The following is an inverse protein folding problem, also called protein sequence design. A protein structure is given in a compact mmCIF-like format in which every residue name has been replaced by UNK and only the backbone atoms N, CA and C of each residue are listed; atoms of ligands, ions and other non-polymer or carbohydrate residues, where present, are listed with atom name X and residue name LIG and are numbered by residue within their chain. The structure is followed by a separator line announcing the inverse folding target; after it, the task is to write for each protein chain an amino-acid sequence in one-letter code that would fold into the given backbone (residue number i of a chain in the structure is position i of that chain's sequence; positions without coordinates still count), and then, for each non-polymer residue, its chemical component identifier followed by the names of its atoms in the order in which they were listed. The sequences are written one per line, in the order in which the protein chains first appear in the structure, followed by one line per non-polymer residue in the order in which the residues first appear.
data_IF_074883804390
#
_entry.id   IF_074883804390
#
_cell.length_a   1.000
_cell.length_b   1.000
_cell.length_c   1.000
_cell.angle_alpha   90.00
_cell.angle_beta   90.00
_cell.angle_gamma   90.00
#
_symmetry.space_group_name_H-M   'P 1'
#
loop_
_entity.id
_entity.type
_entity.pdbx_description
1 polymer ?
#
# COMPACT_ATOMS: atom_id res chain seq x y z
N UNK A 1 -14.97 0.81 4.13
CA UNK A 1 -13.38 0.15 3.44
C UNK A 1 -13.42 -0.87 4.74
N UNK A 2 -13.19 -2.28 4.17
CA UNK A 2 -12.91 -3.14 5.15
C UNK A 2 -11.67 -3.05 5.76
N UNK A 3 -11.44 -2.87 7.25
CA UNK A 3 -10.53 -2.82 8.09
C UNK A 3 -9.04 -4.08 7.85
N UNK A 4 -8.11 -3.91 7.82
CA UNK A 4 -6.54 -4.56 7.34
C UNK A 4 -6.79 -6.12 8.47
N UNK A 5 -7.53 -5.73 9.64
CA UNK A 5 -7.77 -6.89 10.38
C UNK A 5 -8.54 -8.03 9.96
N UNK A 6 -9.68 -7.87 9.15
CA UNK A 6 -10.96 -8.48 8.92
C UNK A 6 -10.20 -8.86 7.60
N UNK A 7 -9.60 -8.06 6.97
CA UNK A 7 -8.96 -8.40 5.26
C UNK A 7 -7.49 -9.71 5.57
N UNK A 8 -7.03 -9.39 6.57
CA UNK A 8 -6.41 -10.34 6.92
C UNK A 8 -6.45 -11.79 7.82
N UNK A 9 -7.86 -11.85 8.51
CA UNK A 9 -8.62 -12.70 8.96
C UNK A 9 -9.15 -13.52 7.28
N UNK A 10 -10.00 -12.84 6.64
CA UNK A 10 -10.24 -13.24 5.93
C UNK A 10 -9.71 -14.40 4.88
N UNK A 11 -8.08 -13.92 4.41
CA UNK A 11 -7.11 -14.54 3.86
C UNK A 11 -6.40 -15.69 4.46
N UNK A 12 -7.06 -16.18 6.06
CA UNK A 12 -6.28 -16.53 6.47
C UNK A 12 -7.20 -17.97 7.61
N UNK A 13 -8.31 -17.58 6.58
CA UNK A 13 -9.45 -18.73 7.13
C UNK A 13 -9.38 -19.98 6.44
N UNK A 14 -8.87 -20.36 4.92
CA UNK A 14 -8.76 -21.41 4.51
C UNK A 14 -7.66 -22.31 5.19
N UNK A 15 -6.16 -21.50 5.54
CA UNK A 15 -5.58 -22.63 6.50
C UNK A 15 -5.50 -23.04 7.57
N UNK A 16 -6.93 -22.19 8.49
CA UNK A 16 -7.37 -22.87 9.60
C UNK A 16 -8.40 -23.42 9.45
N UNK A 17 -9.03 -23.77 8.52
CA UNK A 17 -9.87 -24.65 8.38
C UNK A 17 -8.74 -26.20 7.34
N UNK A 18 -8.02 -26.30 7.31
CA UNK A 18 -6.99 -27.35 6.45
C UNK A 18 -6.70 -28.01 7.78
N UNK A 19 -6.30 -27.40 8.73
CA UNK A 19 -5.95 -27.80 9.85
C UNK A 19 -6.64 -29.04 10.51
N UNK A 20 -8.02 -29.13 10.82
CA UNK A 20 -9.25 -29.89 11.30
C UNK A 20 -9.17 -31.00 9.84
N UNK A 21 -9.12 -30.52 8.92
CA UNK A 21 -9.57 -31.41 7.47
C UNK A 21 -7.96 -32.36 7.56
N UNK A 22 -6.84 -31.47 7.98
CA UNK A 22 -5.78 -33.32 7.39
C UNK A 22 -5.51 -33.34 9.06
N UNK A 23 -5.90 -33.26 10.30
CA UNK A 23 -6.04 -34.11 11.34
C UNK A 23 -7.42 -35.25 10.89
N UNK A 24 -8.83 -34.76 10.76
CA UNK A 24 -9.77 -36.02 10.61
C UNK A 24 -8.78 -37.14 9.16
N UNK A 25 -7.88 -36.66 8.42
CA UNK A 25 -7.73 -37.35 7.28
C UNK A 25 -6.15 -38.46 8.02
N UNK A 26 -5.44 -38.38 8.50
CA UNK A 26 -4.77 -38.58 9.22
C UNK A 26 -5.25 -40.01 10.20
N UNK A 27 -5.89 -39.07 11.28
CA UNK A 27 -7.08 -40.13 11.73
C UNK A 27 -8.11 -41.35 11.42
N UNK A 28 -8.08 -41.03 9.81
CA UNK A 28 -8.80 -42.12 9.09
C UNK A 28 -7.38 -42.88 8.40
N UNK A 29 -6.56 -42.71 8.10
CA UNK A 29 -5.68 -43.32 7.46
C UNK A 29 -4.59 -44.04 8.11
N UNK A 30 -4.06 -43.12 9.06
CA UNK A 30 -3.04 -43.61 10.04
C UNK A 30 -3.11 -43.27 11.55
N UNK A 31 -4.36 -44.26 12.23
CA UNK A 31 -4.33 -43.45 13.46
C UNK A 31 -3.32 -43.69 14.57
N UNK A 32 -2.77 -44.60 14.40
CA UNK A 32 -0.84 -43.97 15.28
C UNK A 32 -0.44 -43.14 15.40
N UNK A 33 -0.39 -42.61 14.01
CA UNK A 33 0.31 -40.85 14.12
C UNK A 33 -0.91 -39.93 14.28
N UNK A 34 -2.20 -39.77 15.37
CA UNK A 34 -2.77 -38.65 14.75
C UNK A 34 -2.41 -37.83 16.04
N UNK A 35 -1.78 -38.32 17.29
CA UNK A 35 -1.70 -37.80 17.90
C UNK A 35 0.00 -36.58 17.69
N UNK A 36 0.97 -37.46 17.29
CA UNK A 36 2.20 -36.22 16.55
C UNK A 36 1.47 -35.56 15.52
N UNK A 37 0.90 -36.18 14.48
CA UNK A 37 0.37 -35.27 13.50
C UNK A 37 -0.62 -33.80 14.13
N UNK A 38 -1.55 -34.56 15.10
CA UNK A 38 -1.83 -33.22 15.83
C UNK A 38 -1.05 -31.95 16.33
N UNK A 39 -0.33 -32.66 17.11
CA UNK A 39 0.71 -31.53 17.41
C UNK A 39 1.62 -30.44 16.66
N UNK A 40 2.18 -31.35 15.46
CA UNK A 40 2.52 -30.68 14.89
C UNK A 40 1.52 -30.06 13.52
N UNK A 41 0.71 -30.08 13.40
CA UNK A 41 -0.07 -29.10 12.73
C UNK A 41 -0.34 -28.23 13.34
N UNK A 42 -0.74 -28.31 15.32
CA UNK A 42 -1.44 -26.94 15.54
C UNK A 42 0.20 -26.00 15.44
N UNK A 43 0.99 -26.98 15.96
CA UNK A 43 2.46 -26.16 15.98
C UNK A 43 2.55 -25.04 14.72
N UNK A 44 2.84 -26.15 13.84
CA UNK A 44 2.75 -25.54 12.49
C UNK A 44 1.70 -24.18 12.38
N UNK A 45 0.68 -24.41 12.44
CA UNK A 45 -0.25 -23.80 11.64
C UNK A 45 -0.16 -22.12 12.87
N UNK A 46 -0.14 -22.36 13.71
CA UNK A 46 0.57 -21.23 14.57
C UNK A 46 2.14 -20.80 14.04
N UNK A 47 3.11 -21.31 13.76
CA UNK A 47 4.41 -20.17 12.56
C UNK A 47 3.57 -19.73 11.83
N UNK A 48 2.90 -20.76 10.56
CA UNK A 48 3.08 -20.08 9.77
C UNK A 48 1.78 -18.89 9.65
N UNK A 49 0.71 -18.97 10.75
CA UNK A 49 -0.12 -17.62 10.99
C UNK A 49 1.03 -16.73 11.47
N UNK A 50 1.71 -17.08 12.26
CA UNK A 50 2.95 -15.68 12.83
C UNK A 50 3.65 -15.15 11.61
N UNK A 51 3.96 -16.11 10.87
CA UNK A 51 4.73 -15.56 9.46
C UNK A 51 4.08 -14.94 8.76
N UNK A 52 2.86 -15.13 8.14
CA UNK A 52 2.13 -14.64 7.39
C UNK A 52 1.53 -12.94 8.13
N UNK A 53 0.92 -12.89 9.20
CA UNK A 53 1.48 -11.75 10.29
C UNK A 53 2.28 -10.91 9.89
N UNK A 54 3.43 -11.41 10.36
CA UNK A 54 4.73 -10.76 10.41
C UNK A 54 5.15 -9.78 8.72
N UNK A 55 4.84 -10.51 7.57
CA UNK A 55 5.16 -10.55 6.19
C UNK A 55 4.00 -9.92 5.32
N UNK A 56 3.05 -10.27 5.38
CA UNK A 56 1.43 -9.78 4.72
C UNK A 56 0.86 -8.64 5.36
N UNK A 57 0.59 -8.86 6.99
CA UNK A 57 -0.16 -7.76 7.14
C UNK A 57 0.11 -6.43 6.99
N UNK A 58 1.55 -6.09 7.02
CA UNK A 58 2.41 -4.51 6.71
C UNK A 58 1.49 -4.22 5.60
N UNK A 59 1.68 -5.15 3.99
CA UNK A 59 0.80 -4.97 2.92
C UNK A 59 -0.60 -4.81 3.04
N UNK A 60 -1.30 -5.18 3.81
CA UNK A 60 -2.71 -4.76 4.12
C UNK A 60 -2.81 -4.11 4.36
N UNK A 61 -2.17 -3.01 5.54
CA UNK A 61 -2.43 -1.74 6.10
C UNK A 61 -1.62 -0.46 4.79
N UNK A 62 -0.88 -0.64 4.16
CA UNK A 62 -0.06 0.29 3.55
C UNK A 62 -1.22 0.38 2.12
N UNK A 63 -2.22 -0.18 1.69
CA UNK A 63 -3.43 -0.03 0.42
C UNK A 63 -3.79 1.45 0.17
N UNK A 64 -2.91 2.54 1.33
CA UNK A 64 -3.37 4.11 0.91
C UNK A 64 -2.21 4.95 0.73
N UNK A 65 -1.11 4.40 1.17
CA UNK A 65 -0.05 5.35 2.10
C UNK A 65 1.53 5.93 0.93
N UNK A 66 1.40 4.70 0.62
CA UNK A 66 2.89 4.63 -0.43
C UNK A 66 3.31 4.87 -1.45
N UNK A 67 2.28 5.29 -2.11
CA UNK A 67 2.12 5.88 -3.83
C UNK A 67 1.42 7.25 -3.59
N UNK A 68 1.06 7.55 -2.60
CA UNK A 68 0.36 9.00 -2.71
C UNK A 68 0.67 9.90 -2.05
N UNK A 69 1.82 10.19 -1.60
CA UNK A 69 2.25 11.18 -0.59
C UNK A 69 3.49 11.97 -1.51
N UNK A 70 2.61 13.00 -2.43
CA UNK A 70 3.92 14.14 -3.47
C UNK A 70 3.55 15.39 -2.42
N UNK A 71 2.57 15.03 -1.47
CA UNK A 71 2.75 16.02 -0.40
C UNK A 71 4.21 16.27 -0.01
N UNK A 72 4.84 17.74 -0.19
CA UNK A 72 6.27 18.10 0.04
C UNK A 72 6.88 18.15 -0.81
N UNK A 73 6.70 17.16 -2.23
CA UNK A 73 7.62 17.02 -2.82
C UNK A 73 8.17 18.09 -3.59
N UNK A 74 9.46 17.90 -3.82
CA UNK A 74 9.73 19.14 -5.38
C UNK A 74 9.86 18.88 -6.64
N UNK A 75 9.30 19.64 -7.44
CA UNK A 75 9.36 18.97 -8.74
C UNK A 75 9.76 20.05 -10.43
N UNK A 76 9.92 19.92 -11.41
CA UNK A 76 9.95 21.15 -12.09
C UNK A 76 8.91 21.09 -13.10
N UNK A 77 8.35 22.27 -13.56
CA UNK A 77 7.74 22.90 -14.28
C UNK A 77 8.23 22.25 -16.20
N UNK A 78 7.33 21.43 -16.65
CA UNK A 78 7.72 21.53 -17.91
C UNK A 78 6.62 21.48 -18.86
N UNK A 79 5.14 21.90 -18.51
CA UNK A 79 4.79 22.58 -19.31
C UNK A 79 3.81 23.48 -18.49
N UNK A 80 3.27 24.87 -19.15
CA UNK A 80 3.20 26.02 -18.02
C UNK A 80 2.04 25.50 -17.03
N UNK A 81 2.35 25.59 -15.98
CA UNK A 81 1.44 25.17 -15.30
C UNK A 81 -0.36 26.81 -15.00
N UNK A 82 -1.53 26.25 -14.81
CA UNK A 82 -2.33 27.37 -14.66
C UNK A 82 -3.35 26.70 -13.50
N UNK A 83 -4.54 27.85 -13.24
CA UNK A 83 -5.28 26.86 -12.73
C UNK A 83 -6.10 25.80 -13.42
N UNK A 84 -5.92 25.89 -14.98
CA UNK A 84 -7.07 24.56 -15.26
C UNK A 84 -6.06 23.62 -15.86
N UNK A 85 -4.75 24.16 -16.31
CA UNK A 85 -3.71 22.63 -16.71
C UNK A 85 -2.53 23.14 -16.43
N UNK A 86 -1.48 22.01 -16.74
CA UNK A 86 -0.41 22.11 -16.93
C UNK A 86 0.32 20.92 -15.94
N UNK A 87 2.20 20.86 -16.31
CA UNK A 87 2.50 19.07 -16.38
C UNK A 87 3.80 19.69 -15.59
N UNK A 88 4.19 19.26 -14.02
CA UNK A 88 5.31 18.85 -13.85
C UNK A 88 6.26 17.78 -14.07
N UNK A 89 7.14 17.83 -13.81
CA UNK A 89 8.15 16.32 -13.26
C UNK A 89 8.50 15.74 -12.11
N UNK A 90 8.15 14.92 -10.76
CA UNK A 90 8.62 14.54 -10.03
C UNK A 90 9.22 13.52 -10.05
N UNK A 91 10.60 13.80 -9.96
CA UNK A 91 11.72 12.90 -9.89
C UNK A 91 11.40 12.17 -11.11
N UNK A 92 11.14 10.81 -11.28
CA UNK A 92 10.97 10.16 -12.71
C UNK A 92 9.77 10.39 -13.53
N UNK A 93 8.39 10.81 -12.71
CA UNK A 93 7.45 10.95 -13.25
C UNK A 93 6.72 12.25 -13.10
N UNK A 94 6.21 12.29 -14.41
CA UNK A 94 5.09 13.39 -15.03
C UNK A 94 4.07 13.88 -14.78
N UNK A 95 3.53 14.59 -13.74
CA UNK A 95 1.96 14.73 -13.27
C UNK A 95 1.53 15.68 -13.24
N UNK A 96 0.08 15.98 -13.87
CA UNK A 96 -1.15 16.92 -13.95
C UNK A 96 -1.13 17.93 -13.14
N UNK A 97 -0.53 18.87 -13.24
CA UNK A 97 -0.59 20.27 -12.31
C UNK A 97 -1.32 21.25 -12.36
N UNK A 98 -1.92 21.90 -11.33
CA UNK A 98 -2.78 23.61 -11.02
C UNK A 98 -1.75 24.03 -10.04
N UNK A 99 -1.57 25.31 -10.32
CA UNK A 99 -1.57 26.21 -9.31
C UNK A 99 -2.72 27.23 -8.89
N UNK A 100 -3.05 27.66 -7.88
CA UNK A 100 -4.18 28.31 -7.35
C UNK A 100 -3.86 30.08 -7.81
N UNK A 101 -2.83 30.36 -8.47
CA UNK A 101 -2.81 32.25 -8.41
C UNK A 101 -1.75 32.05 -9.76
N UNK A 102 -2.06 33.25 -10.47
CA UNK A 102 -0.90 32.93 -11.77
C UNK A 102 -1.01 32.00 -12.61
N UNK A 103 0.41 31.78 -13.64
CA UNK A 103 0.60 31.20 -14.19
C UNK A 103 2.32 30.82 -14.11
N UNK A 104 2.50 29.58 -13.42
CA UNK A 104 4.28 29.37 -13.52
C UNK A 104 4.48 28.69 -14.92
N UNK A 105 5.47 29.71 -15.48
CA UNK A 105 6.16 29.30 -16.97
C UNK A 105 7.14 27.50 -16.44
N UNK A 106 7.49 27.42 -17.66
CA UNK A 106 7.95 26.22 -17.87
C UNK A 106 9.39 26.60 -17.51
N UNK A 107 9.96 25.43 -16.72
CA UNK A 107 11.73 25.36 -16.18
C UNK A 107 11.55 25.75 -14.53
N UNK A 108 11.01 26.34 -14.15
CA UNK A 108 10.33 26.86 -12.35
C UNK A 108 10.23 25.59 -11.72
N UNK A 109 10.76 25.59 -10.90
CA UNK A 109 10.84 24.56 -9.54
C UNK A 109 10.10 24.46 -8.61
N UNK A 110 8.92 24.26 -8.68
CA UNK A 110 7.71 23.89 -7.27
C UNK A 110 7.67 22.66 -6.33
N UNK A 111 6.88 23.21 -5.17
CA UNK A 111 6.56 22.49 -4.65
C UNK A 111 5.05 21.89 -4.63
N UNK A 112 4.83 20.74 -4.51
CA UNK A 112 3.45 19.96 -4.50
C UNK A 112 2.97 20.68 -2.86
N UNK A 113 2.25 21.02 -3.06
CA UNK A 113 1.21 21.44 -1.57
C UNK A 113 0.10 20.36 -1.10
N UNK A 114 -0.64 20.07 -2.19
CA UNK A 114 -1.65 19.26 -2.19
C UNK A 114 -2.19 17.94 -3.20
N UNK A 115 -2.99 17.17 -3.26
CA UNK A 115 -2.82 16.43 -4.31
C UNK A 115 -4.62 15.98 -4.32
N UNK A 116 -5.31 16.64 -5.45
CA UNK A 116 -6.56 16.00 -5.58
C UNK A 116 -6.69 15.18 -7.04
N UNK A 117 -6.90 14.56 -6.84
CA UNK A 117 -6.95 12.73 -7.34
C UNK A 117 -5.42 12.50 -8.40
N UNK A 118 -5.40 12.81 -8.95
CA UNK A 118 -4.54 12.37 -10.05
C UNK A 118 -3.91 13.72 -10.60
N UNK A 119 -4.18 14.69 -10.24
CA UNK A 119 -3.72 16.13 -10.12
C UNK A 119 -3.21 16.73 -9.25
N UNK A 120 -1.51 17.14 -9.02
CA UNK A 120 -0.88 17.50 -7.61
C UNK A 120 -0.96 19.30 -7.88
N UNK A 121 -1.62 19.76 -6.93
CA UNK A 121 -1.68 21.64 -6.57
C UNK A 121 0.27 21.82 -6.00
N UNK A 122 0.23 22.67 -6.74
CA UNK A 122 1.95 23.19 -6.60
C UNK A 122 1.90 24.74 -6.83
N UNK A 123 3.17 25.07 -6.18
CA UNK A 123 3.41 26.71 -5.56
C UNK A 123 5.22 26.75 -6.23
N UNK A 124 5.02 27.68 -6.80
CA UNK A 124 6.88 28.46 -7.08
C UNK A 124 7.58 27.79 -5.79
N UNK A 125 8.61 27.45 -5.80
CA UNK A 125 9.40 27.87 -4.47
C UNK A 125 10.10 29.32 -4.89
N UNK A 126 10.18 29.72 -5.97
CA UNK A 126 10.80 31.41 -5.99
C UNK A 126 9.87 32.44 -5.69
N UNK A 127 9.75 32.87 -4.07
CA UNK A 127 9.52 34.23 -3.91
C UNK A 127 10.33 34.35 -2.01
N UNK A 128 11.54 35.39 -2.30
CA UNK A 128 12.40 35.99 -1.49
C UNK A 128 13.44 35.31 -1.72
N UNK A 129 14.34 35.84 -1.95
CA UNK A 129 15.15 37.29 -2.34
C UNK A 129 15.41 37.91 -3.88
#
# INVERSE_FOLDING_TARGET
MVSAKVKFIVITIDELILVPIAIVLVYYFIPDLVVYATIALIIGAAIFVAVKYYLVYPSLQDGSYMLYNLEGMMGKVIEPVTQRSGKIKVGAEIWDARCDEGEIPTGVDVKVVSRDHMRVRVIPLESCD
#
